data_IF_321319236224
#
_entry.id   IF_321319236224
#
_cell.length_a   1.000
_cell.length_b   1.000
_cell.length_c   1.000
_cell.angle_alpha   90.00
_cell.angle_beta   90.00
_cell.angle_gamma   90.00
#
_symmetry.space_group_name_H-M   'P 1'
#
loop_
_entity.id
_entity.type
_entity.pdbx_description
1 polymer ?
#
# COMPACT_ATOMS: atom_id res chain seq x y z
N UNK A 1 15.12 -10.67 -5.47
CA UNK A 1 14.72 -9.31 -6.04
C UNK A 1 14.14 -8.45 -5.11
N UNK A 2 14.47 -7.10 -5.22
CA UNK A 2 13.60 -6.05 -4.22
C UNK A 2 12.37 -5.96 -4.32
N UNK A 3 11.53 -5.84 -3.62
CA UNK A 3 10.27 -5.84 -3.54
C UNK A 3 9.69 -3.89 -4.09
N UNK A 4 8.96 -3.90 -5.02
CA UNK A 4 9.68 -2.50 -5.72
C UNK A 4 8.08 -1.84 -5.38
N UNK A 5 6.99 -2.73 -5.52
CA UNK A 5 5.56 -2.31 -5.18
C UNK A 5 5.27 -3.36 -3.77
N UNK A 6 4.06 -2.27 -3.50
CA UNK A 6 2.75 -3.36 -2.20
C UNK A 6 1.60 -3.06 -3.11
N UNK A 7 1.30 -4.66 -3.63
CA UNK A 7 0.21 -4.60 -4.20
C UNK A 7 -0.78 -5.13 -3.15
N UNK A 8 -2.57 -4.64 -3.24
CA UNK A 8 -3.25 -5.55 -2.62
C UNK A 8 -4.56 -5.71 -3.53
N UNK A 9 -5.24 -7.06 -3.46
CA UNK A 9 -6.40 -7.04 -4.67
C UNK A 9 -7.22 -6.94 -3.64
N UNK A 10 -8.46 -6.95 -3.88
CA UNK A 10 -9.83 -7.01 -3.32
C UNK A 10 -10.25 -6.48 -2.27
N UNK A 11 -9.64 -5.04 -2.20
CA UNK A 11 -9.62 -4.35 -1.17
C UNK A 11 -10.91 -3.49 -0.95
N UNK A 12 -11.73 -4.05 0.46
CA UNK A 12 -13.04 -3.57 0.44
C UNK A 12 -12.34 -2.08 1.31
N UNK A 13 -12.95 -0.90 0.59
CA UNK A 13 -13.51 0.27 1.49
C UNK A 13 -13.93 0.27 2.89
N UNK A 14 -13.59 0.57 4.29
CA UNK A 14 -14.12 0.52 5.08
C UNK A 14 -15.18 1.46 5.75
N UNK A 15 -15.64 2.55 4.80
CA UNK A 15 -16.99 3.36 4.57
C UNK A 15 -17.91 2.79 3.63
N UNK A 16 -17.37 2.63 2.56
CA UNK A 16 -18.39 2.82 1.59
C UNK A 16 -18.39 0.92 0.87
N UNK A 17 -17.31 -0.06 1.66
CA UNK A 17 -17.42 -1.40 1.13
C UNK A 17 -17.15 -1.81 -0.22
N UNK A 18 -16.80 -0.59 -0.91
CA UNK A 18 -16.48 -0.56 -2.25
C UNK A 18 -15.34 -1.38 -2.77
N UNK A 19 -15.19 -2.23 -3.52
CA UNK A 19 -14.06 -3.13 -3.54
C UNK A 19 -13.31 -2.91 -5.03
N UNK A 20 -11.98 -2.38 -4.38
CA UNK A 20 -10.68 -2.01 -5.81
C UNK A 20 -9.33 -2.28 -5.24
N UNK A 21 -8.44 -2.29 -6.43
CA UNK A 21 -7.22 -2.76 -6.51
C UNK A 21 -6.38 -1.87 -5.86
N UNK A 22 -5.53 -1.46 -5.13
CA UNK A 22 -4.32 -0.78 -5.46
C UNK A 22 -2.93 -1.18 -5.32
N UNK A 23 -2.14 -0.35 -5.68
CA UNK A 23 -0.45 -0.17 -5.66
C UNK A 23 -0.01 0.80 -5.02
N UNK A 24 0.98 0.79 -4.21
CA UNK A 24 1.70 1.61 -3.49
C UNK A 24 3.21 1.14 -4.12
N UNK A 25 4.13 2.19 -4.71
CA UNK A 25 4.92 2.05 -5.34
C UNK A 25 6.19 2.61 -3.96
N UNK A 26 6.99 1.29 -3.78
CA UNK A 26 8.31 1.67 -2.77
C UNK A 26 9.07 2.40 -3.73
N UNK A 27 8.93 2.15 -5.06
CA UNK A 27 10.59 2.95 -6.03
C UNK A 27 9.24 4.14 -6.76
N UNK A 28 10.55 5.12 -6.99
CA UNK A 28 10.03 6.11 -7.80
C UNK A 28 9.66 6.01 -9.41
N UNK A 29 10.64 4.69 -9.62
CA UNK A 29 10.16 4.76 -11.09
C UNK A 29 9.52 3.63 -11.29
N UNK A 30 8.63 3.30 -10.44
CA UNK A 30 7.63 1.81 -10.24
C UNK A 30 6.33 2.36 -11.21
N UNK A 31 5.64 2.33 -12.40
CA UNK A 31 4.51 2.29 -13.37
C UNK A 31 3.55 0.95 -12.59
N UNK A 32 2.80 1.63 -12.43
CA UNK A 32 1.72 1.42 -11.68
C UNK A 32 0.34 1.11 -12.44
N UNK A 33 0.16 -0.34 -12.31
CA UNK A 33 -1.19 -1.00 -13.60
C UNK A 33 -2.21 -0.58 -13.90
N UNK A 34 -3.05 -0.42 -14.47
CA UNK A 34 -4.08 0.49 -15.16
C UNK A 34 -5.33 -0.21 -13.98
N UNK A 35 -5.30 -1.27 -14.15
CA UNK A 35 -6.60 -1.74 -12.67
C UNK A 35 -6.09 -1.62 -11.66
N UNK A 36 -5.41 -1.08 -11.43
CA UNK A 36 -4.85 -0.42 -9.31
C UNK A 36 -5.39 1.06 -9.34
N UNK A 37 -5.58 1.16 -8.28
CA UNK A 37 -5.56 2.46 -7.83
C UNK A 37 -4.25 3.03 -7.52
N UNK A 38 -3.81 4.57 -7.48
CA UNK A 38 -2.73 4.70 -7.16
C UNK A 38 -2.44 4.83 -5.77
N UNK A 39 -1.21 4.21 -4.63
CA UNK A 39 -1.68 4.34 -3.55
C UNK A 39 -0.20 4.62 -2.89
N UNK A 40 -0.26 5.20 -1.78
CA UNK A 40 1.38 5.54 -1.02
C UNK A 40 1.56 4.84 -0.33
N UNK A 41 3.18 4.51 0.06
CA UNK A 41 3.60 3.94 1.05
C UNK A 41 4.06 5.22 1.60
N UNK A 42 4.71 5.15 3.72
CA UNK A 42 5.03 5.78 4.04
C UNK A 42 5.89 4.97 5.50
N UNK A 43 7.20 4.84 5.07
CA UNK A 43 7.68 4.11 6.80
C UNK A 43 7.65 4.77 8.03
N UNK A 44 7.27 4.16 8.62
CA UNK A 44 6.20 4.81 9.87
C UNK A 44 7.71 4.45 11.08
N UNK A 45 8.12 3.14 11.17
CA UNK A 45 8.92 2.66 11.87
C UNK A 45 9.88 1.86 11.23
N UNK A 46 11.63 1.80 11.69
CA UNK A 46 12.55 0.72 11.57
C UNK A 46 12.77 0.40 12.67
N UNK A 47 12.50 -1.51 12.62
CA UNK A 47 12.86 -2.00 13.92
C UNK A 47 13.71 -3.05 13.27
N UNK A 48 15.00 -3.46 14.69
CA UNK A 48 16.12 -4.00 14.49
C UNK A 48 15.31 -5.39 14.90
N UNK A 49 15.26 -6.62 13.63
CA UNK A 49 14.62 -8.33 14.22
C UNK A 49 15.86 -8.64 14.13
N UNK A 50 15.68 -10.33 14.87
CA UNK A 50 16.62 -11.11 14.50
C UNK A 50 16.99 -11.46 13.40
N UNK A 51 16.65 -11.27 12.55
CA UNK A 51 16.66 -11.71 11.34
C UNK A 51 17.08 -10.14 10.40
N UNK A 52 17.11 -9.41 10.47
CA UNK A 52 17.47 -7.99 9.90
C UNK A 52 16.74 -6.74 10.19
N UNK A 53 16.39 -5.92 9.59
CA UNK A 53 16.16 -4.42 9.76
C UNK A 53 14.52 -4.56 9.03
N UNK A 54 13.62 -4.47 9.99
CA UNK A 54 12.26 -4.53 9.44
C UNK A 54 11.81 -3.06 9.41
N UNK A 55 10.72 -3.06 7.92
CA UNK A 55 10.57 -2.32 7.97
C UNK A 55 8.83 -1.79 8.62
N UNK A 56 8.09 -0.99 8.82
CA UNK A 56 6.50 -1.29 8.88
C UNK A 56 6.15 0.23 7.86
N UNK A 57 5.73 -0.22 6.95
CA UNK A 57 4.74 0.54 6.37
C UNK A 57 3.50 0.85 6.81
N UNK A 58 3.01 1.95 6.45
CA UNK A 58 1.99 2.69 6.36
C UNK A 58 1.40 3.05 4.92
N UNK A 59 0.10 2.12 4.13
CA UNK A 59 -0.04 2.61 2.90
C UNK A 59 -1.23 3.45 3.06
N UNK A 60 -1.57 4.08 1.99
CA UNK A 60 -2.65 5.20 2.10
C UNK A 60 -3.65 4.95 0.58
N UNK A 61 -4.22 4.54 0.35
CA UNK A 61 -5.19 4.70 -0.95
C UNK A 61 -6.40 4.64 -0.81
N UNK A 62 -6.72 6.06 -1.78
CA UNK A 62 -8.25 6.72 -1.80
C UNK A 62 -9.13 5.76 -2.60
N UNK A 63 -10.19 6.05 -1.96
CA UNK A 63 -11.30 4.99 -2.25
C UNK A 63 -12.11 5.53 -3.83
N UNK A 64 -11.84 4.90 -4.69
CA UNK A 64 -12.60 5.29 -6.33
C UNK A 64 -13.69 5.66 -6.23
N UNK A 65 -14.74 4.93 -5.54
CA UNK A 65 -16.27 5.54 -5.69
C UNK A 65 -16.31 6.33 -4.38
N UNK A 66 -15.72 6.47 -2.96
CA UNK A 66 -16.07 7.33 -2.43
C UNK A 66 -14.92 8.56 -2.03
N UNK A 67 -13.94 8.52 -2.41
CA UNK A 67 -12.83 9.38 -2.24
C UNK A 67 -12.52 9.65 -0.52
N UNK A 68 -12.31 8.44 0.07
CA UNK A 68 -11.85 8.35 1.25
C UNK A 68 -10.86 7.50 1.74
N UNK A 69 -9.92 8.43 2.19
CA UNK A 69 -8.52 7.98 1.95
C UNK A 69 -8.75 6.23 3.32
N UNK A 70 -8.24 4.93 2.76
CA UNK A 70 -8.18 3.78 3.59
C UNK A 70 -6.54 3.87 3.75
N UNK A 71 -6.14 3.09 5.18
CA UNK A 71 -5.14 3.19 6.05
C UNK A 71 -4.74 1.39 5.92
N UNK A 72 -3.54 1.38 5.60
CA UNK A 72 -3.44 -0.22 5.92
C UNK A 72 -1.62 -0.47 5.90
N UNK A 73 -1.84 -1.47 7.30
CA UNK A 73 -0.16 -1.74 7.86
C UNK A 73 0.50 -3.06 6.80
N UNK A 74 1.30 -2.35 6.74
CA UNK A 74 2.22 -3.64 5.86
C UNK A 74 3.48 -3.72 6.43
N UNK A 75 4.37 -5.13 6.56
CA UNK A 75 5.96 -4.98 7.19
C UNK A 75 6.06 -5.64 5.54
N UNK A 76 7.90 -4.50 6.05
CA UNK A 76 9.10 -5.21 4.77
C UNK A 76 9.96 -6.11 5.69
#
# INVERSE_FOLDING_TARGET
MAQEVKRRDGYSCLVCGHIFDFEAPLQKEYQISEDAVPARAVAVNTMEGSNGKLVNLMLYADCPQCGVTNECKEVL
#
